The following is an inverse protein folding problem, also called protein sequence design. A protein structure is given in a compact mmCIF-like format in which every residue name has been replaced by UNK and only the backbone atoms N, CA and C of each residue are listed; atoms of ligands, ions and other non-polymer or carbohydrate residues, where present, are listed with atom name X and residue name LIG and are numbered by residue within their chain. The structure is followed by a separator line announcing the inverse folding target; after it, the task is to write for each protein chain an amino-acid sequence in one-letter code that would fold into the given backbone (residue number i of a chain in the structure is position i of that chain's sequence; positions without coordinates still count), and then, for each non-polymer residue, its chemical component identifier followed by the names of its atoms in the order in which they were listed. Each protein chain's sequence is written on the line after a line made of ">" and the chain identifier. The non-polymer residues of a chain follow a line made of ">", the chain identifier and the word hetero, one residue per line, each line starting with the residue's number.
data_IF_149851042874
#
_entry.id   IF_149851042874
#
_cell.length_a   1.000
_cell.length_b   1.000
_cell.length_c   1.000
_cell.angle_alpha   90.00
_cell.angle_beta   90.00
_cell.angle_gamma   90.00
#
_symmetry.space_group_name_H-M   'P 1'
#
loop_
_entity.id
_entity.type
_entity.pdbx_description
1 polymer ?
#
# COMPACT_ATOMS: atom_id res chain seq x y z
N UNK A 1 -16.36 -8.19 -19.30
CA UNK A 1 -15.99 -9.10 -17.99
C UNK A 1 -17.27 -9.96 -17.77
N UNK A 2 -16.53 -11.08 -17.09
CA UNK A 2 -17.29 -12.05 -16.53
C UNK A 2 -18.40 -11.54 -15.21
N UNK A 3 -19.66 -11.39 -14.97
CA UNK A 3 -20.26 -10.95 -13.99
C UNK A 3 -20.50 -12.86 -12.87
N UNK A 4 -20.63 -13.85 -13.73
CA UNK A 4 -21.28 -15.28 -12.99
C UNK A 4 -20.04 -16.08 -13.91
N UNK A 5 -19.41 -16.74 -12.93
CA UNK A 5 -18.61 -18.02 -13.86
C UNK A 5 -19.14 -19.56 -13.48
N UNK A 6 -19.19 -19.88 -14.37
CA UNK A 6 -19.62 -21.81 -13.59
C UNK A 6 -18.73 -22.26 -13.00
N UNK A 7 -19.40 -23.12 -11.97
CA UNK A 7 -18.19 -23.75 -11.34
C UNK A 7 -17.93 -25.36 -11.33
N UNK A 8 -16.77 -25.70 -11.89
CA UNK A 8 -16.56 -26.93 -11.89
C UNK A 8 -16.79 -27.73 -10.07
N UNK A 9 -16.87 -29.13 -10.80
CA UNK A 9 -18.01 -29.86 -9.41
C UNK A 9 -17.16 -29.88 -8.09
N UNK A 10 -15.37 -29.50 -8.46
CA UNK A 10 -14.88 -29.29 -7.22
C UNK A 10 -14.55 -28.39 -6.62
N UNK A 11 -15.06 -27.28 -7.20
CA UNK A 11 -15.40 -25.72 -6.64
C UNK A 11 -15.84 -26.13 -5.04
N UNK A 12 -15.25 -25.23 -4.08
CA UNK A 12 -15.68 -25.18 -2.44
C UNK A 12 -16.63 -24.00 -2.96
N UNK A 13 -16.29 -22.97 -3.20
CA UNK A 13 -17.48 -22.06 -3.02
C UNK A 13 -18.39 -21.70 -4.21
N UNK A 14 -19.37 -22.18 -4.19
CA UNK A 14 -20.34 -22.28 -5.43
C UNK A 14 -21.79 -22.01 -5.11
N UNK A 15 -22.49 -21.43 -5.81
CA UNK A 15 -23.82 -21.27 -5.32
C UNK A 15 -25.36 -21.20 -6.86
N UNK A 16 -25.84 -21.45 -6.58
CA UNK A 16 -27.39 -21.61 -7.67
C UNK A 16 -27.56 -20.00 -7.93
N UNK A 17 -27.57 -20.70 -8.89
CA UNK A 17 -27.96 -18.76 -9.79
C UNK A 17 -28.87 -18.85 -10.71
N UNK A 18 -29.45 -18.22 -11.54
CA UNK A 18 -30.48 -18.64 -12.82
C UNK A 18 -29.68 -18.95 -13.86
N UNK A 19 -28.23 -18.85 -13.91
CA UNK A 19 -27.19 -19.03 -14.95
C UNK A 19 -26.58 -20.30 -14.70
N UNK A 20 -27.10 -21.57 -13.44
CA UNK A 20 -26.73 -22.65 -12.92
C UNK A 20 -25.46 -22.22 -11.76
N UNK A 21 -24.76 -23.21 -11.07
CA UNK A 21 -23.99 -23.33 -10.22
C UNK A 21 -22.81 -22.64 -10.83
N UNK A 22 -21.91 -21.48 -9.40
CA UNK A 22 -21.29 -21.07 -10.23
C UNK A 22 -20.88 -20.02 -9.22
N UNK A 23 -20.33 -18.98 -9.33
CA UNK A 23 -19.11 -18.03 -9.25
C UNK A 23 -19.32 -16.54 -9.12
N UNK A 24 -19.51 -15.33 -8.59
CA UNK A 24 -19.42 -14.34 -8.94
C UNK A 24 -17.79 -13.84 -9.73
N UNK A 25 -18.05 -13.28 -10.17
CA UNK A 25 -16.29 -12.48 -11.23
C UNK A 25 -15.50 -12.13 -10.11
N UNK A 26 -14.53 -11.31 -10.18
CA UNK A 26 -13.91 -10.77 -9.01
C UNK A 26 -14.13 -9.52 -8.71
N UNK A 27 -14.50 -8.70 -10.05
CA UNK A 27 -14.72 -7.27 -10.25
C UNK A 27 -16.21 -7.06 -8.90
N UNK A 28 -17.39 -8.00 -9.11
CA UNK A 28 -18.08 -8.16 -8.70
C UNK A 28 -18.54 -8.45 -7.34
N UNK A 29 -17.42 -9.02 -6.46
CA UNK A 29 -17.24 -9.19 -5.27
C UNK A 29 -17.17 -7.76 -4.75
N UNK A 30 -16.06 -7.37 -5.36
CA UNK A 30 -15.66 -5.88 -4.61
C UNK A 30 -16.73 -4.77 -5.10
N UNK A 31 -17.64 -4.58 -6.24
CA UNK A 31 -18.63 -4.19 -6.50
C UNK A 31 -19.70 -4.42 -5.28
N UNK A 32 -19.90 -5.48 -4.60
CA UNK A 32 -21.06 -5.85 -3.96
C UNK A 32 -20.46 -5.07 -2.52
N UNK A 33 -19.43 -5.75 -1.95
CA UNK A 33 -18.52 -5.50 -0.62
C UNK A 33 -18.52 -3.80 -0.63
N UNK A 34 -18.11 -3.49 -1.58
CA UNK A 34 -17.82 -1.83 -1.58
C UNK A 34 -19.09 -0.99 -1.17
N UNK A 35 -20.45 -1.27 -2.02
CA UNK A 35 -21.87 -1.17 -2.06
C UNK A 35 -22.58 -0.75 -0.89
N UNK A 36 -21.94 -2.70 -0.45
CA UNK A 36 -22.84 -3.03 0.63
C UNK A 36 -22.37 -2.20 2.04
N UNK A 37 -21.48 -2.12 2.51
CA UNK A 37 -20.38 -1.68 3.63
C UNK A 37 -20.15 -0.23 3.44
N UNK A 38 -19.72 0.52 2.10
CA UNK A 38 -19.13 1.81 2.47
C UNK A 38 -20.59 2.83 1.54
N UNK A 39 -21.62 2.62 0.67
CA UNK A 39 -22.60 3.00 0.52
C UNK A 39 -22.07 3.03 -1.41
N UNK A 40 -23.12 3.89 -2.11
CA UNK A 40 -23.12 3.64 -3.58
C UNK A 40 -21.62 4.36 -4.15
N UNK A 41 -21.47 5.38 -3.40
CA UNK A 41 -19.96 5.89 -4.05
C UNK A 41 -19.17 6.42 -2.42
N UNK A 42 -17.98 6.26 -1.86
CA UNK A 42 -17.00 6.63 -1.38
C UNK A 42 -15.86 7.13 -1.87
N UNK A 43 -14.86 7.65 -0.50
CA UNK A 43 -13.93 8.60 -1.22
C UNK A 43 -13.18 8.08 -1.77
N UNK A 44 -11.91 7.04 -1.31
CA UNK A 44 -11.10 6.20 -2.04
C UNK A 44 -11.04 4.63 -2.33
N UNK A 45 -10.71 4.98 -3.30
CA UNK A 45 -10.82 3.06 -3.40
C UNK A 45 -8.92 3.02 -4.09
N UNK A 46 -8.33 2.10 -3.46
CA UNK A 46 -7.09 1.92 -3.75
C UNK A 46 -6.67 0.43 -3.99
N UNK A 47 -5.32 0.41 -5.13
CA UNK A 47 -5.12 -0.78 -5.54
C UNK A 47 -3.68 -0.63 -5.91
N UNK A 48 -3.03 -1.98 -6.89
CA UNK A 48 -1.88 -1.56 -7.54
C UNK A 48 -1.94 -1.21 -8.95
N UNK A 49 -1.46 -0.89 -9.47
CA UNK A 49 -1.56 -0.39 -10.89
C UNK A 49 -1.80 -1.16 -11.87
N UNK A 50 -1.50 -2.60 -11.67
CA UNK A 50 -2.23 -4.16 -12.56
C UNK A 50 -3.65 -3.77 -12.64
N UNK A 51 -4.40 -3.42 -10.80
CA UNK A 51 -5.90 -3.14 -10.65
C UNK A 51 -6.93 -2.50 -11.81
N UNK A 52 -5.84 -1.33 -12.08
CA UNK A 52 -6.20 -0.40 -13.04
C UNK A 52 -7.31 -1.10 -14.21
N UNK A 53 -6.93 -1.75 -15.05
CA UNK A 53 -7.56 -2.19 -16.15
C UNK A 53 -6.91 -3.57 -15.88
N UNK A 54 -8.20 -5.06 -16.27
CA UNK A 54 -9.49 -4.54 -16.12
C UNK A 54 -10.29 -4.27 -14.90
N UNK A 55 -9.34 -4.40 -13.63
CA UNK A 55 -10.31 -5.21 -12.59
C UNK A 55 -11.14 -3.89 -12.04
N UNK A 56 -10.69 -2.84 -11.97
CA UNK A 56 -11.24 -1.24 -11.76
C UNK A 56 -12.43 -0.48 -12.37
N UNK A 57 -12.00 -0.56 -13.53
CA UNK A 57 -12.66 -0.26 -15.18
C UNK A 57 -14.04 -1.06 -14.63
N UNK A 58 -13.61 -2.33 -14.48
CA UNK A 58 -14.80 -3.00 -14.59
C UNK A 58 -15.55 -2.87 -12.98
N UNK A 59 -15.42 -2.46 -12.22
CA UNK A 59 -16.00 -1.83 -10.91
C UNK A 59 -16.77 -0.75 -11.33
N UNK A 60 -16.16 0.61 -12.19
CA UNK A 60 -16.52 1.79 -12.41
C UNK A 60 -17.75 1.34 -13.31
N UNK A 61 -17.81 0.32 -14.25
CA UNK A 61 -18.60 -0.08 -15.33
C UNK A 61 -20.07 -0.29 -14.08
N UNK A 62 -19.61 -1.78 -13.46
CA UNK A 62 -20.94 -1.95 -12.58
C UNK A 62 -21.65 -1.31 -11.82
N UNK A 63 -20.66 -0.36 -10.95
CA UNK A 63 -21.45 0.98 -9.89
C UNK A 63 -21.82 1.79 -10.75
N UNK A 64 -21.62 2.63 -11.96
CA UNK A 64 -22.27 3.24 -13.21
C UNK A 64 -23.64 2.35 -13.01
N UNK A 65 -23.76 1.22 -14.07
CA UNK A 65 -24.72 0.69 -14.17
C UNK A 65 -25.94 0.31 -13.11
N UNK A 66 -25.61 0.07 -11.56
CA UNK A 66 -25.85 -0.10 -10.79
C UNK A 66 -26.43 0.97 -10.10
N UNK A 67 -25.56 1.85 -9.89
CA UNK A 67 -26.27 2.87 -8.55
C UNK A 67 -26.17 4.68 -9.73
N UNK A 68 -26.04 4.06 -11.07
CA UNK A 68 -25.76 6.06 -11.72
C UNK A 68 -24.85 6.60 -11.26
N UNK A 69 -23.91 5.91 -10.95
CA UNK A 69 -22.63 6.78 -10.23
C UNK A 69 -21.28 6.15 -10.14
N UNK A 70 -20.72 6.57 -10.62
CA UNK A 70 -18.88 6.16 -9.85
C UNK A 70 -18.54 5.78 -8.60
N UNK A 71 -18.50 4.64 -8.37
CA UNK A 71 -18.39 4.00 -6.92
C UNK A 71 -17.33 4.61 -6.13
N UNK A 72 -15.99 5.28 -6.30
CA UNK A 72 -15.20 6.09 -5.59
C UNK A 72 -15.48 7.45 -6.61
N UNK A 73 -14.64 8.28 -5.67
CA UNK A 73 -14.36 9.98 -5.69
C UNK A 73 -13.18 9.94 -6.24
N UNK A 74 -11.83 8.90 -5.90
CA UNK A 74 -10.70 9.30 -6.18
C UNK A 74 -10.21 7.61 -6.24
N UNK A 75 -9.51 7.40 -7.07
CA UNK A 75 -8.70 6.37 -7.38
C UNK A 75 -7.07 6.74 -7.35
N UNK A 76 -6.80 5.80 -6.72
CA UNK A 76 -5.13 5.83 -6.07
C UNK A 76 -4.68 4.28 -6.09
N UNK A 77 -3.69 4.43 -7.25
CA UNK A 77 -2.77 3.08 -7.75
C UNK A 77 -1.51 3.45 -7.08
N UNK A 78 -1.20 2.33 -6.49
CA UNK A 78 0.52 2.52 -6.27
C UNK A 78 1.34 1.42 -7.37
N UNK A 79 2.59 1.39 -7.25
CA UNK A 79 3.24 0.84 -8.38
C UNK A 79 3.92 -0.41 -7.71
N UNK A 80 4.77 -1.47 -8.38
CA UNK A 80 4.90 -2.54 -8.14
C UNK A 80 6.30 -1.96 -7.15
N UNK A 81 6.56 -3.15 -6.49
CA UNK A 81 7.18 -4.07 -6.08
C UNK A 81 8.53 -4.60 -6.70
N UNK A 82 9.81 -4.23 -6.85
CA UNK A 82 10.97 -5.14 -7.31
C UNK A 82 12.20 -5.47 -7.00
N UNK A 83 12.71 -6.65 -7.08
CA UNK A 83 13.79 -6.85 -6.12
C UNK A 83 15.11 -7.02 -7.39
N UNK A 84 15.88 -6.02 -6.87
CA UNK A 84 17.11 -5.72 -7.93
C UNK A 84 16.77 -5.69 -9.36
N UNK A 85 15.80 -4.75 -9.26
CA UNK A 85 15.18 -3.68 -10.72
C UNK A 85 14.22 -4.73 -11.38
N UNK A 86 13.96 -6.55 -10.80
CA UNK A 86 13.17 -7.20 -11.46
C UNK A 86 11.75 -7.01 -10.71
N UNK A 87 10.45 -7.43 -11.31
CA UNK A 87 8.99 -7.72 -10.59
C UNK A 87 9.24 -8.50 -9.73
N UNK A 88 8.75 -8.83 -8.12
CA UNK A 88 8.73 -9.81 -7.49
C UNK A 88 7.52 -10.55 -7.89
N UNK A 89 7.95 -11.81 -7.45
CA UNK A 89 6.85 -12.90 -8.34
C UNK A 89 7.20 -13.83 -7.49
N UNK A 90 6.45 -14.97 -7.33
CA UNK A 90 6.74 -16.09 -6.65
C UNK A 90 7.30 -17.59 -7.92
N UNK A 91 6.48 -17.26 -9.20
CA UNK A 91 7.03 -17.68 -10.56
C UNK A 91 8.67 -17.55 -10.91
N UNK A 92 8.90 -16.36 -10.31
CA UNK A 92 10.44 -15.53 -10.92
C UNK A 92 11.16 -16.40 -9.69
N UNK A 93 10.62 -16.90 -8.45
CA UNK A 93 11.58 -17.92 -7.11
C UNK A 93 12.28 -16.36 -6.74
N UNK A 94 12.16 -15.21 -6.88
CA UNK A 94 12.57 -13.88 -6.11
C UNK A 94 11.60 -13.16 -4.96
N UNK A 95 10.28 -14.06 -4.74
CA UNK A 95 9.65 -13.30 -3.64
C UNK A 95 9.97 -13.71 -2.30
N UNK A 96 10.01 -12.31 -2.07
CA UNK A 96 10.44 -12.46 -0.18
C UNK A 96 8.86 -11.66 0.12
N UNK A 97 9.05 -12.98 1.57
CA UNK A 97 7.82 -12.78 3.10
C UNK A 97 8.14 -11.79 3.72
N UNK A 98 7.33 -11.05 4.08
CA UNK A 98 7.39 -9.99 5.49
C UNK A 98 8.12 -10.70 6.75
N UNK A 99 8.17 -12.25 6.86
CA UNK A 99 8.56 -12.88 7.48
C UNK A 99 9.95 -13.36 7.40
N UNK A 100 10.53 -13.70 6.32
CA UNK A 100 11.79 -13.59 5.75
C UNK A 100 12.70 -12.22 5.87
N UNK A 101 12.12 -10.75 5.59
CA UNK A 101 12.09 -10.13 5.88
C UNK A 101 12.81 -9.91 7.65
N UNK A 102 11.42 -10.07 8.31
CA UNK A 102 11.77 -9.59 9.70
C UNK A 102 12.98 -10.46 10.46
N UNK A 103 13.59 -11.60 9.67
CA UNK A 103 14.19 -13.02 10.06
C UNK A 103 15.52 -12.93 9.63
N UNK A 104 15.54 -12.03 8.34
CA UNK A 104 16.98 -12.41 7.52
C UNK A 104 17.24 -13.88 6.52
N UNK A 105 15.89 -14.35 6.98
CA UNK A 105 15.93 -16.42 6.29
C UNK A 105 15.71 -16.25 4.72
N UNK A 106 16.15 -15.74 3.98
CA UNK A 106 16.43 -15.99 2.54
C UNK A 106 17.62 -15.31 1.98
N UNK A 107 18.00 -16.11 1.04
CA UNK A 107 19.15 -16.20 0.11
C UNK A 107 19.46 -14.55 -0.15
N UNK A 108 18.51 -13.81 -1.26
CA UNK A 108 18.63 -12.57 -1.20
C UNK A 108 18.59 -11.33 -0.47
N UNK A 109 18.91 -11.55 0.77
CA UNK A 109 19.17 -11.01 1.93
C UNK A 109 19.97 -10.81 2.70
N UNK A 110 20.92 -9.99 3.28
CA UNK A 110 22.20 -10.12 3.64
C UNK A 110 21.87 -10.15 5.05
N UNK A 111 20.65 -9.51 5.92
CA UNK A 111 20.49 -9.71 7.19
C UNK A 111 18.85 -9.29 7.36
N UNK A 112 18.46 -9.50 8.97
CA UNK A 112 17.31 -9.12 9.09
C UNK A 112 17.13 -7.73 9.30
N UNK A 113 15.85 -7.22 8.59
CA UNK A 113 15.05 -6.03 8.89
C UNK A 113 14.24 -5.87 9.98
N UNK A 114 14.04 -4.89 10.45
CA UNK A 114 13.15 -4.35 11.56
C UNK A 114 11.79 -4.01 11.25
N UNK A 115 10.45 -4.33 11.31
CA UNK A 115 9.40 -3.77 10.06
C UNK A 115 9.29 -2.41 10.60
N UNK A 116 9.89 -1.82 11.30
CA UNK A 116 9.64 -0.11 11.54
C UNK A 116 10.39 0.39 10.70
N UNK A 117 12.00 -0.58 9.56
CA UNK A 117 13.02 -0.81 8.99
C UNK A 117 11.74 -0.27 7.66
N UNK A 118 11.23 -1.70 7.50
CA UNK A 118 10.87 -1.68 6.25
C UNK A 118 9.60 -0.80 6.31
N UNK A 119 8.89 -0.73 6.70
CA UNK A 119 8.32 0.73 7.02
C UNK A 119 7.98 2.02 6.77
N UNK A 120 9.48 2.22 7.06
CA UNK A 120 9.85 3.36 7.04
C UNK A 120 10.42 3.75 5.28
N UNK A 121 11.11 2.51 4.92
CA UNK A 121 11.84 2.20 3.49
C UNK A 121 10.43 2.24 2.40
N UNK A 122 9.71 1.85 2.56
CA UNK A 122 8.15 1.81 1.84
C UNK A 122 8.16 3.38 1.88
N UNK A 123 7.70 4.29 3.38
CA UNK A 123 7.39 5.66 3.16
C UNK A 123 8.39 6.24 2.25
N UNK A 124 9.51 6.37 2.49
CA UNK A 124 10.35 7.12 1.59
C UNK A 124 10.18 7.06 0.02
N UNK A 125 9.51 6.85 -0.47
CA UNK A 125 9.07 6.37 -2.02
C UNK A 125 7.80 7.44 -1.85
N UNK A 126 7.38 7.51 -3.45
CA UNK A 126 6.19 8.15 -3.75
C UNK A 126 5.75 6.73 -4.26
N UNK A 127 3.94 6.63 -3.90
CA UNK A 127 3.46 5.67 -3.75
C UNK A 127 3.03 5.12 -5.03
N UNK A 128 3.38 5.77 -6.43
CA UNK A 128 3.34 5.87 -7.94
C UNK A 128 4.75 5.25 -8.44
N UNK A 129 5.86 5.76 -8.28
CA UNK A 129 6.99 5.10 -8.41
C UNK A 129 7.37 3.70 -7.59
N UNK A 130 7.96 2.84 -8.85
CA UNK A 130 8.32 1.31 -8.41
C UNK A 130 9.10 2.01 -6.99
N UNK A 131 9.22 0.98 -5.91
CA UNK A 131 10.11 0.06 -5.14
C UNK A 131 10.68 -0.61 -5.09
N UNK A 132 11.80 -0.49 -5.18
CA UNK A 132 13.29 -1.54 -5.77
C UNK A 132 13.41 -1.87 -4.06
N UNK A 133 13.77 -3.45 -3.61
CA UNK A 133 13.95 -3.56 -2.96
C UNK A 133 15.31 -4.38 -3.00
N UNK A 134 16.87 -3.57 -2.72
CA UNK A 134 18.10 -4.12 -2.55
C UNK A 134 18.47 -3.85 -1.27
N UNK A 135 19.32 -4.94 -1.02
CA UNK A 135 20.60 -4.96 0.31
C UNK A 135 20.91 -3.58 0.66
N UNK A 136 21.30 -2.75 -0.16
CA UNK A 136 21.74 -1.31 -0.07
C UNK A 136 20.57 -0.43 0.39
N UNK A 137 19.37 -0.47 -0.29
CA UNK A 137 18.38 0.50 -0.52
C UNK A 137 17.79 0.43 1.29
N UNK A 138 17.98 -1.25 1.81
CA UNK A 138 17.05 -1.39 2.84
C UNK A 138 17.78 -1.07 3.98
N UNK A 139 18.88 -1.25 3.96
CA UNK A 139 20.75 -0.39 4.88
C UNK A 139 20.50 0.79 5.04
N UNK A 140 20.37 1.27 3.87
CA UNK A 140 20.05 2.82 4.08
C UNK A 140 18.65 3.18 4.84
N UNK A 141 17.76 3.02 4.74
CA UNK A 141 16.51 3.29 5.34
C UNK A 141 16.44 2.82 6.46
N UNK A 142 17.26 1.75 6.90
CA UNK A 142 17.96 1.20 8.10
C UNK A 142 18.66 2.44 9.10
N UNK A 143 19.41 2.86 8.62
CA UNK A 143 20.47 4.45 8.67
C UNK A 143 19.40 5.50 9.21
N UNK A 144 18.78 5.46 7.84
CA UNK A 144 17.98 6.95 8.32
C UNK A 144 16.38 6.72 9.21
N UNK A 145 16.45 5.93 9.23
CA UNK A 145 14.96 5.57 10.54
C UNK A 145 15.78 5.59 11.79
N UNK A 146 17.24 5.09 12.35
CA UNK A 146 18.01 5.05 13.18
C UNK A 146 18.39 6.75 13.61
N UNK A 147 18.52 7.32 12.60
CA UNK A 147 18.96 8.87 12.84
C UNK A 147 17.91 9.81 13.19
N UNK A 148 16.61 9.19 12.76
CA UNK A 148 15.31 9.79 13.15
C UNK A 148 15.15 9.23 14.48
N UNK A 149 14.87 8.57 14.83
CA UNK A 149 15.03 7.81 16.09
C UNK A 149 15.23 8.51 17.37
N UNK A 150 16.54 8.01 16.66
CA UNK A 150 18.16 8.95 17.79
C UNK A 150 17.61 10.65 18.02
N UNK A 151 17.38 11.33 17.01
CA UNK A 151 16.55 12.87 17.03
C UNK A 151 15.96 13.26 17.99
N UNK A 152 14.64 12.33 17.64
CA UNK A 152 13.36 12.16 18.39
C UNK A 152 13.96 11.85 19.99
N UNK A 153 14.91 10.94 20.54
CA UNK A 153 15.34 10.43 21.62
C UNK A 153 15.89 11.54 22.42
N UNK A 154 16.84 12.28 21.69
CA UNK A 154 17.58 13.75 21.90
C UNK A 154 16.89 14.88 22.28
N UNK A 155 16.08 15.33 21.58
CA UNK A 155 14.52 16.28 21.44
C UNK A 155 14.34 15.81 23.14
N UNK A 156 13.22 14.30 23.35
CA UNK A 156 12.40 14.30 24.29
C UNK A 156 13.44 14.63 25.91
N UNK A 157 14.60 14.27 25.86
CA UNK A 157 16.11 14.86 27.06
C UNK A 157 16.43 16.19 26.88
N UNK A 158 16.14 16.83 25.59
CA UNK A 158 16.11 18.08 26.21
C UNK A 158 15.53 19.13 27.49
N UNK A 159 15.69 19.52 28.33
CA UNK A 159 15.58 20.37 28.98
C UNK A 159 15.16 22.04 28.71
N UNK A 160 14.61 22.15 28.38
CA UNK A 160 13.95 23.81 27.96
C UNK A 160 14.79 24.78 29.31
N UNK A 161 15.40 25.11 28.95
CA UNK A 161 16.61 25.99 30.07
C UNK A 161 15.91 27.28 29.48
N UNK A 162 14.57 28.36 29.67
CA UNK A 162 14.42 29.37 29.46
C UNK A 162 15.06 30.48 30.16
N UNK A 163 16.34 30.64 29.13
CA UNK A 163 17.42 31.90 29.40
C UNK A 163 16.15 32.87 29.21
N UNK A 164 16.08 33.84 30.14
CA UNK A 164 15.23 34.75 30.42
C UNK A 164 16.12 35.99 29.23
N UNK A 165 15.55 36.17 28.06
CA UNK A 165 16.27 37.37 27.58
C UNK A 165 16.81 37.11 26.22
N UNK A 166 16.27 36.23 25.71
CA UNK A 166 16.38 36.35 23.89
C UNK A 166 14.95 36.44 23.26
N UNK A 167 14.34 37.83 23.56
CA UNK A 167 13.35 38.39 22.10
C UNK A 167 13.81 38.43 21.31
N UNK A 168 13.21 37.48 20.53
CA UNK A 168 13.86 37.21 18.65
C UNK A 168 12.89 38.62 18.45
N UNK A 169 14.31 39.46 17.67
CA UNK A 169 13.67 40.87 17.29
C UNK A 169 12.69 41.18 15.84
N UNK A 170 11.66 41.37 15.93
CA UNK A 170 10.69 41.64 14.99
C UNK A 170 11.14 41.21 13.53
N UNK A 171 12.65 41.36 12.85
CA UNK A 171 12.90 41.04 11.69
C UNK A 171 13.36 39.72 11.54
N UNK A 172 13.41 38.62 12.47
CA UNK A 172 13.97 37.03 12.62
C UNK A 172 12.38 36.74 13.06
N UNK A 173 10.96 37.33 13.45
CA UNK A 173 9.87 36.35 13.57
C UNK A 173 9.39 36.78 11.77
N UNK A 174 9.28 37.55 11.30
CA UNK A 174 9.51 37.76 9.66
C UNK A 174 10.25 36.87 8.73
N UNK A 175 10.82 36.25 9.62
CA UNK A 175 11.71 35.06 8.18
C UNK A 175 11.47 33.61 8.53
N UNK A 176 10.61 33.60 9.52
CA UNK A 176 9.70 32.16 10.09
C UNK A 176 8.27 31.99 9.95
N UNK A 177 7.44 33.07 9.69
CA UNK A 177 6.31 33.25 8.73
C UNK A 177 6.45 32.80 7.24
#
# INVERSE_FOLDING_TARGET
>A
FALWKNAAPEHLMKWESPWGMGFPGWHLECTAMSSKYLGSQFDIHGGGMDLMFPHHECEIAQGNACNHRDPARYWMHNNMITINGQKMGKSLGNFITLQELFTGKHDLLEQAYSPMTIRYFILTAHYRSTLDFSNEALQAAQKGYKKIINGLRIARNLEYQSEEGIALGENQIKQIE
#
